data_IF_976224860531
#
_entry.id   IF_976224860531
#
_cell.length_a   1.000
_cell.length_b   1.000
_cell.length_c   1.000
_cell.angle_alpha   90.00
_cell.angle_beta   90.00
_cell.angle_gamma   90.00
#
_symmetry.space_group_name_H-M   'P 1'
#
loop_
_entity.id
_entity.type
_entity.pdbx_description
1 polymer ?
#
# COMPACT_ATOMS: atom_id res chain seq x y z
N UNK A 1 0.32 4.58 -0.40
CA UNK A 1 -0.24 2.90 -1.07
C UNK A 1 0.48 2.28 -0.01
N UNK A 2 -0.88 1.20 0.60
CA UNK A 2 -0.62 0.04 1.05
C UNK A 2 -1.07 -1.02 0.92
N UNK A 3 0.16 -2.46 0.95
CA UNK A 3 -0.11 -3.87 0.12
C UNK A 3 -0.08 -4.50 1.33
N UNK A 4 -1.20 -5.49 1.43
CA UNK A 4 -1.68 -6.22 2.46
C UNK A 4 -1.53 -7.87 1.61
N UNK A 5 -0.83 -8.55 1.91
CA UNK A 5 -0.73 -10.19 1.29
C UNK A 5 -1.51 -11.11 2.31
N UNK A 6 -2.25 -11.27 2.07
CA UNK A 6 -3.64 -12.18 2.82
C UNK A 6 -3.25 -13.75 2.82
N UNK A 7 -2.90 -14.07 3.51
CA UNK A 7 -2.77 -16.10 3.98
C UNK A 7 -4.01 -16.75 3.73
N UNK A 8 -3.98 -16.76 2.40
CA UNK A 8 -5.46 -17.67 2.09
C UNK A 8 -5.72 -18.76 1.89
N UNK A 9 -5.75 -19.89 2.72
CA UNK A 9 -5.60 -21.28 2.03
C UNK A 9 -7.25 -21.51 0.60
N UNK A 10 -6.78 -22.53 0.16
CA UNK A 10 -7.63 -22.97 -1.20
C UNK A 10 -8.04 -24.51 -0.92
N UNK A 11 -9.05 -24.52 -0.12
CA UNK A 11 -9.80 -26.34 0.02
C UNK A 11 -9.15 -27.48 -0.65
N UNK A 12 -10.21 -26.63 -2.02
CA UNK A 12 -10.46 -27.76 -3.19
C UNK A 12 -8.64 -27.64 -4.17
N UNK A 13 -7.93 -27.25 -4.33
CA UNK A 13 -7.11 -27.53 -5.53
C UNK A 13 -5.33 -27.25 -4.17
N UNK A 14 -5.36 -26.64 -3.11
CA UNK A 14 -4.12 -26.94 -2.26
C UNK A 14 -3.94 -26.94 -1.10
N UNK A 15 -4.13 -28.54 -1.12
CA UNK A 15 -4.11 -29.61 -0.16
C UNK A 15 -2.72 -29.36 0.79
N UNK A 16 -1.59 -28.34 0.04
CA UNK A 16 -0.65 -28.28 1.15
C UNK A 16 -0.54 -26.95 2.10
N UNK A 17 -0.73 -25.61 1.84
CA UNK A 17 -1.21 -24.69 2.59
C UNK A 17 -2.65 -25.11 3.57
N UNK A 18 -2.91 -25.65 3.77
CA UNK A 18 -4.28 -25.58 4.43
C UNK A 18 -3.88 -25.16 5.99
N UNK A 19 -5.03 -25.12 6.25
CA UNK A 19 -5.57 -24.08 7.98
C UNK A 19 -4.48 -24.74 8.85
N UNK A 20 -4.57 -26.13 8.73
CA UNK A 20 -4.34 -26.71 9.84
C UNK A 20 -2.54 -26.71 9.61
N UNK A 21 -1.94 -26.98 8.12
CA UNK A 21 -0.71 -26.31 8.08
C UNK A 21 -0.28 -25.03 8.43
N UNK A 22 -0.72 -24.21 8.05
CA UNK A 22 -0.95 -22.91 8.92
C UNK A 22 -0.69 -22.62 10.27
N UNK A 23 -1.55 -23.49 11.24
CA UNK A 23 -1.51 -23.87 12.47
C UNK A 23 -0.99 -24.34 12.57
N UNK A 24 -0.04 -25.53 12.20
CA UNK A 24 0.92 -25.96 12.55
C UNK A 24 0.91 -27.42 13.11
N UNK A 25 -0.04 -27.80 12.67
CA UNK A 25 -1.05 -29.37 13.48
C UNK A 25 0.12 -30.74 12.97
N UNK A 26 0.92 -30.21 11.68
CA UNK A 26 2.33 -31.38 11.26
C UNK A 26 3.27 -31.03 12.46
N UNK A 27 3.53 -30.10 13.15
CA UNK A 27 4.35 -29.94 13.73
C UNK A 27 4.36 -29.89 15.96
N UNK A 28 4.62 -30.89 16.25
CA UNK A 28 4.04 -31.22 17.72
C UNK A 28 4.99 -29.96 18.18
N UNK A 29 5.30 -30.01 19.57
CA UNK A 29 5.93 -30.34 20.55
C UNK A 29 6.35 -30.85 21.32
N UNK A 30 6.94 -31.13 22.21
CA UNK A 30 7.38 -32.06 23.10
C UNK A 30 6.01 -32.72 24.08
N UNK A 31 5.09 -31.78 24.48
CA UNK A 31 3.97 -31.71 25.03
C UNK A 31 2.76 -32.16 24.18
N UNK A 32 3.04 -32.98 22.80
CA UNK A 32 2.25 -32.67 21.40
C UNK A 32 1.47 -31.66 21.51
N UNK A 33 1.43 -30.49 21.37
CA UNK A 33 1.03 -28.92 20.57
C UNK A 33 1.45 -28.89 19.76
N UNK A 34 0.42 -28.45 19.31
CA UNK A 34 0.75 -27.74 17.68
C UNK A 34 1.60 -26.18 17.67
N UNK A 35 2.68 -26.33 17.03
CA UNK A 35 3.73 -24.91 16.77
C UNK A 35 3.22 -24.54 15.58
N UNK A 36 2.59 -23.38 15.80
CA UNK A 36 2.06 -22.71 14.57
C UNK A 36 3.20 -21.92 13.55
N UNK A 37 2.90 -21.97 12.53
CA UNK A 37 3.94 -21.52 11.54
C UNK A 37 3.94 -19.84 11.41
N UNK A 38 2.63 -19.32 11.60
CA UNK A 38 2.42 -18.00 12.09
C UNK A 38 2.53 -17.29 13.09
N UNK A 39 3.17 -16.18 12.93
CA UNK A 39 3.56 -15.62 14.02
C UNK A 39 3.42 -14.00 13.91
N UNK A 40 2.69 -13.33 14.84
CA UNK A 40 2.91 -11.83 14.66
C UNK A 40 4.07 -10.74 15.07
N UNK A 41 4.24 -10.01 14.01
CA UNK A 41 5.90 -8.85 14.45
C UNK A 41 5.90 -8.44 15.56
N UNK A 42 4.38 -7.84 15.88
CA UNK A 42 4.46 -6.63 16.87
C UNK A 42 4.77 -7.47 17.78
N UNK A 43 4.46 -8.69 18.25
CA UNK A 43 4.70 -9.79 19.57
C UNK A 43 6.39 -10.23 19.78
N UNK A 44 7.18 -9.36 18.81
CA UNK A 44 8.62 -10.17 18.83
C UNK A 44 9.33 -8.21 19.14
N UNK A 45 8.78 -7.17 19.24
CA UNK A 45 9.22 -6.22 19.45
C UNK A 45 9.71 -5.55 18.24
N UNK A 46 9.39 -5.91 17.13
CA UNK A 46 9.55 -5.72 15.68
C UNK A 46 8.73 -3.81 15.32
N UNK A 47 9.66 -3.30 15.18
CA UNK A 47 9.26 -2.17 14.56
C UNK A 47 9.52 -1.74 13.20
N UNK A 48 8.95 -1.64 12.22
CA UNK A 48 8.76 -1.16 10.63
C UNK A 48 8.20 0.18 10.49
N UNK A 49 8.05 1.08 11.36
CA UNK A 49 7.12 2.30 10.99
C UNK A 49 8.37 3.52 11.25
N UNK A 50 8.68 4.11 9.83
CA UNK A 50 9.41 4.83 9.82
C UNK A 50 9.41 6.47 9.94
N UNK A 51 10.28 6.61 11.59
CA UNK A 51 9.96 8.42 12.34
C UNK A 51 10.35 9.43 11.74
N UNK A 52 11.81 8.54 11.24
CA UNK A 52 12.08 9.81 10.52
C UNK A 52 12.92 9.34 9.37
N UNK A 53 13.55 10.41 8.37
CA UNK A 53 13.84 9.86 6.70
C UNK A 53 14.73 9.13 7.23
N UNK A 54 16.57 9.32 7.84
CA UNK A 54 17.52 8.18 8.15
C UNK A 54 17.05 6.60 8.34
N UNK A 55 16.07 6.14 8.89
CA UNK A 55 15.58 5.06 9.41
C UNK A 55 14.80 4.09 7.95
N UNK A 56 14.99 5.06 7.19
CA UNK A 56 14.06 4.48 5.97
C UNK A 56 14.82 3.49 5.32
N UNK A 57 16.12 3.70 4.68
CA UNK A 57 17.15 2.91 4.36
C UNK A 57 16.89 1.44 6.14
N UNK A 58 17.55 1.01 7.00
CA UNK A 58 17.38 0.14 7.55
C UNK A 58 16.60 -0.31 7.70
N UNK A 59 15.31 0.27 7.72
CA UNK A 59 13.76 -0.37 8.48
C UNK A 59 13.35 -1.30 7.06
N UNK A 60 13.46 -0.91 5.87
CA UNK A 60 13.48 -1.22 4.54
C UNK A 60 14.14 -2.69 4.41
N UNK A 61 15.62 -2.71 4.63
CA UNK A 61 16.34 -4.24 4.74
C UNK A 61 15.63 -5.22 5.84
N UNK A 62 15.49 -4.04 6.71
CA UNK A 62 14.67 -5.06 8.42
C UNK A 62 13.22 -6.09 7.53
N UNK A 63 12.53 -5.13 6.73
CA UNK A 63 11.23 -5.55 6.39
C UNK A 63 11.84 -6.78 5.58
N UNK A 64 12.74 -6.21 4.29
CA UNK A 64 12.48 -7.21 3.34
C UNK A 64 13.62 -8.72 4.10
N UNK A 65 14.39 -9.02 4.87
CA UNK A 65 14.93 -10.04 5.74
C UNK A 65 14.14 -10.42 6.15
N UNK A 66 12.71 -9.62 7.34
CA UNK A 66 11.39 -10.66 7.57
C UNK A 66 10.62 -11.58 6.38
N UNK A 67 10.69 -10.67 5.41
CA UNK A 67 9.36 -11.00 4.44
C UNK A 67 10.09 -12.50 3.54
N UNK A 68 11.76 -12.50 4.03
CA UNK A 68 12.18 -13.86 3.38
C UNK A 68 11.48 -15.18 4.45
N UNK A 69 11.34 -15.00 5.57
CA UNK A 69 10.77 -16.16 6.36
C UNK A 69 9.90 -16.67 5.77
N UNK A 70 10.11 -18.32 5.63
CA UNK A 70 8.66 -19.33 5.26
C UNK A 70 9.08 -20.80 5.63
N UNK A 71 7.90 -21.24 5.95
CA UNK A 71 8.65 -22.89 6.19
C UNK A 71 7.53 -23.08 7.71
N UNK A 72 8.85 -23.45 8.67
CA UNK A 72 8.50 -23.16 9.75
C UNK A 72 8.41 -21.78 11.04
N UNK A 73 8.78 -20.84 10.20
CA UNK A 73 7.99 -19.71 10.82
C UNK A 73 7.72 -18.46 9.38
N UNK A 74 6.24 -18.04 9.48
CA UNK A 74 6.09 -17.07 8.70
C UNK A 74 5.20 -16.10 9.74
N UNK A 75 6.44 -15.25 9.26
CA UNK A 75 5.65 -13.55 10.10
C UNK A 75 4.65 -13.22 9.25
N UNK A 76 3.70 -12.58 10.38
CA UNK A 76 2.50 -11.59 9.82
C UNK A 76 2.21 -10.24 10.86
N UNK A 77 1.62 -9.14 10.48
CA UNK A 77 1.87 -7.69 10.75
C UNK A 77 2.21 -6.68 9.80
N UNK A 78 2.44 -5.53 10.33
CA UNK A 78 3.14 -5.09 9.37
C UNK A 78 4.74 -4.92 9.49
N UNK A 79 5.36 -4.89 8.23
CA UNK A 79 6.63 -5.09 7.77
C UNK A 79 6.93 -3.68 7.76
N UNK A 80 6.68 -2.82 6.96
CA UNK A 80 7.35 -1.66 6.49
C UNK A 80 5.82 -0.40 6.48
N UNK A 81 6.37 0.99 6.90
CA UNK A 81 5.77 1.46 6.80
C UNK A 81 6.11 2.79 7.12
N UNK A 82 5.50 4.28 6.08
CA UNK A 82 6.88 5.20 5.44
C UNK A 82 5.79 6.49 4.94
N UNK A 83 4.98 7.09 6.02
CA UNK A 83 4.20 8.12 5.55
C UNK A 83 5.12 9.69 5.58
N UNK A 84 6.20 9.39 5.39
CA UNK A 84 7.23 10.88 5.43
C UNK A 84 7.35 10.82 4.31
N UNK A 85 7.10 10.05 2.88
CA UNK A 85 6.43 10.19 1.56
C UNK A 85 5.31 10.60 0.86
N UNK A 86 5.38 12.15 0.08
CA UNK A 86 4.78 12.48 -0.29
C UNK A 86 3.79 11.60 -0.67
N UNK A 87 2.37 11.89 -1.11
CA UNK A 87 1.43 10.92 -1.64
C UNK A 87 1.29 11.59 -3.26
N UNK A 88 0.87 10.75 -3.94
CA UNK A 88 0.86 11.04 -5.29
C UNK A 88 -0.50 12.58 -5.58
N UNK A 89 -1.17 13.00 -5.11
CA UNK A 89 -2.19 13.63 -4.71
C UNK A 89 -1.61 14.79 -3.60
N UNK A 90 -0.90 14.92 -3.10
CA UNK A 90 0.02 16.08 -2.88
C UNK A 90 0.97 16.76 -3.78
N UNK A 91 1.64 16.01 -4.53
CA UNK A 91 2.65 16.32 -5.58
C UNK A 91 1.26 17.32 -6.90
N UNK A 92 0.15 16.61 -6.88
CA UNK A 92 -0.71 17.22 -8.10
C UNK A 92 -0.90 18.44 -6.67
N UNK A 93 -1.03 18.35 -5.68
CA UNK A 93 -1.38 20.09 -5.48
C UNK A 93 -0.12 20.95 -5.38
N UNK A 94 0.54 20.70 -5.58
CA UNK A 94 1.86 21.56 -5.61
C UNK A 94 1.98 21.92 -7.05
N UNK A 95 0.97 21.29 -8.20
CA UNK A 95 0.94 21.90 -9.60
C UNK A 95 -0.44 22.37 -9.98
N UNK A 96 -1.34 21.99 -9.60
CA UNK A 96 -2.65 22.61 -9.23
C UNK A 96 -3.33 23.04 -8.05
N UNK A 97 -3.39 23.86 -7.33
CA UNK A 97 -2.94 24.59 -6.63
C UNK A 97 -4.68 24.37 -5.52
N UNK A 98 -5.70 24.48 -6.44
CA UNK A 98 -6.72 24.18 -5.96
C UNK A 98 -7.33 22.26 -5.99
N UNK A 99 -6.65 21.70 -6.84
CA UNK A 99 -6.71 20.28 -6.43
C UNK A 99 -7.59 19.32 -5.74
N UNK A 100 -7.24 19.59 -4.41
CA UNK A 100 -8.12 19.01 -2.89
C UNK A 100 -9.45 19.81 -3.12
N UNK A 101 -9.69 21.16 -3.42
CA UNK A 101 -10.62 21.33 -3.31
C UNK A 101 -11.72 21.23 -4.30
N UNK A 102 -11.50 21.54 -5.13
CA UNK A 102 -12.20 21.32 -6.69
C UNK A 102 -11.18 19.95 -7.55
N UNK A 103 -11.69 18.85 -7.37
CA UNK A 103 -11.11 17.60 -8.38
C UNK A 103 -11.85 17.71 -8.79
N UNK A 104 -11.52 16.95 -10.06
CA UNK A 104 -12.15 16.77 -11.74
C UNK A 104 -13.50 16.05 -11.41
N UNK A 105 -13.60 14.96 -10.43
CA UNK A 105 -15.23 15.12 -10.12
C UNK A 105 -16.05 15.73 -9.68
N UNK A 106 -15.36 17.02 -9.30
CA UNK A 106 -16.72 18.27 -8.55
C UNK A 106 -16.43 19.77 -9.76
N UNK A 107 -15.49 19.36 -10.88
CA UNK A 107 -15.69 20.99 -11.45
C UNK A 107 -16.94 20.50 -12.26
N UNK A 108 -17.69 21.84 -12.65
CA UNK A 108 -18.50 22.13 -13.51
C UNK A 108 -17.90 22.07 -14.83
N UNK A 109 -18.20 21.49 -15.86
CA UNK A 109 -17.62 21.32 -17.10
C UNK A 109 -18.97 21.51 -18.18
N UNK A 110 -20.52 21.59 -17.72
CA UNK A 110 -20.95 21.85 -18.91
C UNK A 110 -22.12 22.87 -17.82
N UNK A 111 -22.96 23.74 -18.65
CA UNK A 111 -23.85 25.19 -18.20
C UNK A 111 -24.67 24.15 -17.71
N UNK A 112 -26.21 24.72 -17.13
CA UNK A 112 -27.93 24.21 -17.09
C UNK A 112 -27.96 23.83 -18.75
N UNK A 113 -27.61 24.35 -19.84
CA UNK A 113 -27.82 24.21 -21.27
C UNK A 113 -27.01 23.38 -21.98
N UNK A 114 -26.30 22.23 -21.18
CA UNK A 114 -24.78 21.52 -21.54
C UNK A 114 -24.01 21.88 -22.57
N UNK A 115 -23.62 23.55 -22.42
CA UNK A 115 -22.26 24.29 -23.07
C UNK A 115 -21.31 24.25 -22.19
N UNK A 116 -19.93 23.61 -22.97
CA UNK A 116 -18.40 24.29 -22.10
C UNK A 116 -18.91 25.02 -21.59
N UNK A 117 -18.35 24.99 -20.05
CA UNK A 117 -17.77 26.28 -19.18
C UNK A 117 -16.45 26.47 -19.19
N UNK A 118 -15.30 25.67 -19.66
CA UNK A 118 -14.07 26.01 -19.66
C UNK A 118 -13.90 26.96 -21.24
N UNK A 119 -13.24 28.30 -20.33
CA UNK A 119 -12.43 29.05 -21.43
C UNK A 119 -11.51 28.77 -22.18
N UNK A 120 -11.26 28.77 -23.82
CA UNK A 120 -9.71 28.19 -24.25
C UNK A 120 -9.65 29.39 -25.03
N UNK A 121 -10.08 31.00 -24.75
CA UNK A 121 -9.40 31.74 -25.61
C UNK A 121 -7.94 31.89 -25.54
N UNK A 122 -7.55 31.67 -24.25
CA UNK A 122 -6.17 32.06 -24.12
C UNK A 122 -4.93 31.29 -25.23
N UNK A 123 -5.42 29.96 -25.06
CA UNK A 123 -4.52 28.43 -25.61
C UNK A 123 -5.10 28.84 -27.58
N UNK A 124 -6.29 29.67 -27.40
CA UNK A 124 -6.16 29.83 -29.09
C UNK A 124 -5.82 31.30 -29.24
N UNK A 125 -5.42 32.24 -28.55
CA UNK A 125 -4.47 33.22 -28.73
C UNK A 125 -2.73 33.25 -29.53
N UNK A 126 -2.42 32.47 -28.19
CA UNK A 126 -1.25 31.70 -28.17
C UNK A 126 -0.92 30.95 -29.69
N UNK A 127 -1.71 30.76 -30.23
CA UNK A 127 -1.97 29.90 -31.68
C UNK A 127 -1.76 31.07 -33.02
N UNK A 128 -2.14 32.36 -32.82
CA UNK A 128 -2.29 33.11 -33.78
C UNK A 128 -0.67 33.35 -34.57
N UNK A 129 -0.47 33.44 -35.66
CA UNK A 129 0.24 33.24 -36.17
C UNK A 129 0.01 35.18 -36.49
N UNK A 130 1.05 35.79 -36.31
CA UNK A 130 0.86 37.69 -36.69
C UNK A 130 2.00 37.47 -38.04
N UNK A 131 0.90 37.57 -39.28
CA UNK A 131 1.77 37.62 -40.50
C UNK A 131 1.78 39.60 -40.42
#
# INVERSE_FOLDING_TARGET
MALVVIQQPCPTYNDINTKDWYGGEDRKDAAGKPVPRLYKLEETGYDGVVHKPEEAFPKMVAALTKAQEWGDRIPMGVFYQNELISTYQERLSQRIGDYLLNPPAKQVICDEEGKCVTGLEKMLEELKVTG
#
